data_IF_298270609159
#
_entry.id   IF_298270609159
#
_cell.length_a   1.000
_cell.length_b   1.000
_cell.length_c   1.000
_cell.angle_alpha   90.00
_cell.angle_beta   90.00
_cell.angle_gamma   90.00
#
_symmetry.space_group_name_H-M   'P 1'
#
loop_
_entity.id
_entity.type
_entity.pdbx_description
1 polymer ?
#
# COMPACT_ATOMS: atom_id res chain seq x y z
N UNK A 1 -10.52 19.26 1.63
CA UNK A 1 -9.49 19.78 0.74
C UNK A 1 -7.72 19.97 0.57
N UNK A 2 -7.27 20.12 2.10
CA UNK A 2 -6.23 20.30 2.61
C UNK A 2 -5.39 18.99 1.95
N UNK A 3 -6.20 17.79 2.72
CA UNK A 3 -6.17 16.42 2.09
C UNK A 3 -5.87 15.81 0.65
N UNK A 4 -6.64 16.62 -0.25
CA UNK A 4 -6.54 16.91 -1.84
C UNK A 4 -5.59 17.06 -2.04
N UNK A 5 -4.85 18.50 -1.99
CA UNK A 5 -3.44 19.08 -2.34
C UNK A 5 -2.35 18.12 -1.63
N UNK A 6 -2.60 17.85 -0.55
CA UNK A 6 -1.46 16.83 0.03
C UNK A 6 -1.00 15.63 -0.77
N UNK A 7 -2.08 15.31 -1.30
CA UNK A 7 -2.07 13.50 -1.89
C UNK A 7 -1.66 14.43 -3.20
N UNK A 8 -1.90 15.33 -3.89
CA UNK A 8 -1.52 15.77 -5.32
C UNK A 8 -0.22 15.94 -5.35
N UNK A 9 0.52 16.60 -4.70
CA UNK A 9 1.47 16.80 -4.26
C UNK A 9 2.51 15.78 -3.85
N UNK A 10 2.14 15.06 -3.20
CA UNK A 10 2.43 13.46 -3.23
C UNK A 10 2.73 12.52 -3.77
N UNK A 11 1.65 12.54 -5.28
CA UNK A 11 1.72 11.77 -5.89
C UNK A 11 2.53 12.76 -7.13
N UNK A 12 2.40 13.85 -7.32
CA UNK A 12 3.95 14.39 -8.18
C UNK A 12 5.29 13.87 -7.72
N UNK A 13 5.53 14.14 -6.38
CA UNK A 13 6.91 14.15 -5.81
C UNK A 13 7.03 12.69 -5.78
N UNK A 14 6.43 11.81 -5.67
CA UNK A 14 6.51 10.29 -5.43
C UNK A 14 6.57 9.94 -7.14
N UNK A 15 5.77 9.97 -7.81
CA UNK A 15 6.20 9.82 -9.71
C UNK A 15 7.27 10.06 -10.03
N UNK A 16 8.25 11.61 -9.78
CA UNK A 16 9.03 12.50 -10.19
C UNK A 16 10.63 10.84 -9.47
N UNK A 17 10.20 10.76 -8.06
CA UNK A 17 11.10 9.91 -7.62
C UNK A 17 11.41 8.70 -8.32
N UNK A 18 9.77 7.90 -8.29
CA UNK A 18 9.79 6.85 -8.56
C UNK A 18 10.49 6.44 -10.18
N UNK A 19 10.31 7.80 -11.19
CA UNK A 19 10.66 7.83 -12.62
C UNK A 19 12.32 7.93 -12.99
N UNK A 20 12.86 8.80 -11.61
CA UNK A 20 14.48 8.71 -11.16
C UNK A 20 14.57 7.47 -10.98
N UNK A 21 14.04 7.16 -10.17
CA UNK A 21 14.56 5.67 -9.32
C UNK A 21 14.81 4.38 -10.26
N UNK A 22 13.29 4.42 -11.41
CA UNK A 22 13.47 3.47 -12.54
C UNK A 22 14.69 3.84 -13.16
N UNK A 23 15.08 4.88 -13.69
CA UNK A 23 15.54 4.84 -14.99
C UNK A 23 16.61 4.92 -14.63
N UNK A 24 17.23 4.95 -13.25
CA UNK A 24 18.25 4.94 -12.20
C UNK A 24 18.74 3.31 -12.54
N UNK A 25 17.65 2.26 -12.14
CA UNK A 25 18.02 0.92 -12.57
C UNK A 25 18.40 0.45 -14.12
N UNK A 26 17.49 1.73 -14.57
CA UNK A 26 17.83 0.96 -15.85
C UNK A 26 19.03 0.88 -16.35
N UNK A 27 19.92 1.94 -16.14
CA UNK A 27 21.20 2.01 -16.36
C UNK A 27 21.81 1.09 -15.63
N UNK A 28 22.08 0.76 -14.74
CA UNK A 28 22.75 0.26 -13.86
C UNK A 28 22.50 -1.46 -13.68
N UNK A 29 21.49 -1.79 -13.37
CA UNK A 29 20.68 -2.77 -13.63
C UNK A 29 20.86 -3.62 -12.42
N UNK A 30 21.44 -2.95 -11.17
CA UNK A 30 21.43 -3.50 -9.71
C UNK A 30 20.01 -3.77 -8.79
N UNK A 31 19.68 -4.84 -8.38
CA UNK A 31 18.69 -5.53 -7.79
C UNK A 31 18.07 -4.39 -6.87
N UNK A 32 18.87 -4.33 -5.95
CA UNK A 32 18.26 -3.32 -4.97
C UNK A 32 17.79 -2.15 -5.24
N UNK A 33 17.83 -1.59 -6.72
CA UNK A 33 17.42 -0.49 -7.14
C UNK A 33 15.54 -0.51 -7.59
N UNK A 34 15.82 -1.59 -7.67
CA UNK A 34 14.24 -2.34 -8.54
C UNK A 34 13.05 -2.12 -7.24
N UNK A 35 14.01 -2.97 -5.85
CA UNK A 35 13.13 -2.80 -4.82
C UNK A 35 12.24 -1.80 -4.56
N UNK A 36 13.45 -0.69 -4.04
CA UNK A 36 13.25 0.93 -4.27
C UNK A 36 12.16 1.05 -5.07
N UNK A 37 12.92 1.30 -6.30
CA UNK A 37 11.49 1.59 -7.59
C UNK A 37 10.13 1.48 -7.50
N UNK A 38 9.84 -0.17 -7.28
CA UNK A 38 8.77 -0.68 -7.21
C UNK A 38 7.99 0.24 -6.30
N UNK A 39 8.51 -0.12 -4.48
CA UNK A 39 8.17 0.64 -3.44
C UNK A 39 7.61 2.09 -3.94
N UNK A 40 8.66 3.29 -4.24
CA UNK A 40 8.29 4.16 -5.05
C UNK A 40 6.94 4.20 -6.00
N UNK A 41 6.84 3.42 -6.77
CA UNK A 41 5.57 3.57 -7.51
C UNK A 41 4.49 2.90 -6.77
N UNK A 42 4.50 1.85 -6.08
CA UNK A 42 3.74 1.40 -5.33
C UNK A 42 2.95 2.61 -4.44
N UNK A 43 3.76 3.67 -3.81
CA UNK A 43 3.64 4.92 -3.03
C UNK A 43 2.59 6.07 -3.63
N UNK A 44 3.05 5.96 -5.33
CA UNK A 44 2.39 6.80 -6.29
C UNK A 44 1.36 6.03 -6.51
N UNK A 45 1.21 5.09 -7.01
CA UNK A 45 -0.17 4.50 -6.73
C UNK A 45 -0.94 4.45 -5.75
N UNK A 46 -0.96 4.33 -4.88
CA UNK A 46 -1.72 4.68 -3.46
C UNK A 46 -1.89 6.63 -3.39
N UNK A 47 -0.99 7.18 -3.40
CA UNK A 47 -1.56 8.69 -3.49
C UNK A 47 -2.38 9.01 -4.30
N UNK A 48 -2.03 8.44 -6.10
CA UNK A 48 -2.73 8.97 -6.80
C UNK A 48 -3.92 8.26 -7.04
N UNK A 49 -4.45 7.29 -6.50
CA UNK A 49 -5.62 6.56 -5.90
C UNK A 49 -6.52 6.87 -4.93
N UNK A 50 -5.90 8.00 -4.16
CA UNK A 50 -6.39 8.63 -3.28
C UNK A 50 -6.97 9.89 -3.83
N UNK A 51 -6.59 10.54 -4.81
CA UNK A 51 -6.54 11.57 -5.72
C UNK A 51 -8.01 11.71 -6.06
N UNK A 52 -7.71 10.30 -7.14
CA UNK A 52 -9.42 9.75 -7.49
C UNK A 52 -10.29 9.15 -6.65
N UNK A 53 -10.01 8.74 -5.37
CA UNK A 53 -11.15 8.47 -4.40
C UNK A 53 -11.49 9.94 -3.40
N UNK A 54 -11.02 10.93 -4.07
CA UNK A 54 -11.42 11.89 -3.24
C UNK A 54 -12.10 13.02 -4.05
N UNK A 55 -12.38 12.83 -5.49
CA UNK A 55 -13.31 12.95 -6.84
C UNK A 55 -14.10 12.34 -6.68
N UNK A 56 -14.29 11.33 -7.07
CA UNK A 56 -15.12 9.72 -7.10
C UNK A 56 -15.17 8.43 -7.11
N UNK A 57 -16.09 7.92 -6.21
CA UNK A 57 -16.00 6.71 -5.55
C UNK A 57 -15.53 5.42 -6.61
N UNK A 58 -14.79 4.43 -6.27
CA UNK A 58 -14.25 3.76 -7.06
C UNK A 58 -14.21 2.47 -6.35
N UNK A 59 -14.39 1.53 -6.26
CA UNK A 59 -14.19 0.01 -5.46
C UNK A 59 -12.82 -0.23 -6.09
N UNK A 60 -12.48 -0.20 -7.23
CA UNK A 60 -11.07 -0.87 -7.86
C UNK A 60 -10.01 0.47 -7.18
N UNK A 61 -9.90 1.46 -7.41
CA UNK A 61 -9.10 2.54 -6.64
C UNK A 61 -8.93 2.56 -5.32
N UNK A 62 -9.99 2.25 -4.70
CA UNK A 62 -9.94 2.26 -3.45
C UNK A 62 -9.15 0.72 -2.83
N UNK A 63 -9.60 -0.60 -3.64
CA UNK A 63 -8.82 -1.59 -3.47
C UNK A 63 -7.13 -1.37 -3.97
N UNK A 64 -6.56 -0.94 -4.91
CA UNK A 64 -5.54 -0.22 -5.36
C UNK A 64 -4.56 0.64 -4.08
N UNK A 65 -5.31 1.80 -3.75
CA UNK A 65 -5.32 2.19 -2.49
C UNK A 65 -4.89 1.83 -1.38
N UNK A 66 -5.19 0.61 -0.96
CA UNK A 66 -5.49 -0.02 -0.24
C UNK A 66 -3.86 -0.94 -0.23
N UNK A 67 -4.35 -1.59 -1.07
CA UNK A 67 -3.11 -2.52 -1.98
C UNK A 67 -1.61 -2.12 -1.86
N UNK A 68 -2.08 -1.44 -2.05
CA UNK A 68 -0.61 -0.65 -2.94
C UNK A 68 0.00 0.28 -1.58
N UNK A 69 -0.34 1.16 -0.54
CA UNK A 69 -0.32 2.03 -0.10
C UNK A 69 -0.43 1.09 1.57
N UNK A 70 -1.17 0.46 1.99
CA UNK A 70 -1.29 0.20 3.11
C UNK A 70 -0.58 -1.29 3.67
N UNK A 71 -0.26 -2.14 2.10
CA UNK A 71 -0.46 -3.85 2.39
C UNK A 71 1.02 -3.56 1.67
N UNK A 72 1.43 -3.07 0.66
CA UNK A 72 2.91 -3.60 -0.28
C UNK A 72 3.98 -2.37 0.09
N UNK A 73 3.84 -1.11 0.36
CA UNK A 73 4.76 -0.53 0.34
C UNK A 73 6.04 -0.41 1.34
N UNK A 74 5.27 -0.88 2.76
CA UNK A 74 6.36 -0.73 3.78
C UNK A 74 7.25 -2.41 3.53
N UNK A 75 6.61 -3.30 3.32
CA UNK A 75 7.86 -4.87 2.86
C UNK A 75 8.62 -4.75 1.28
N UNK A 76 8.13 -3.65 0.51
CA UNK A 76 9.28 -3.56 -0.48
C UNK A 76 9.89 -2.49 -0.64
N UNK A 77 9.70 -1.91 0.68
CA UNK A 77 10.63 -0.68 1.35
C UNK A 77 12.14 -1.37 1.83
N UNK A 78 11.48 -2.05 2.76
CA UNK A 78 12.09 -2.86 3.56
C UNK A 78 12.74 -3.83 2.96
N UNK A 79 12.42 -4.60 1.89
CA UNK A 79 13.12 -5.71 1.49
C UNK A 79 14.32 -4.85 0.42
N UNK A 80 14.40 -3.62 0.09
CA UNK A 80 15.44 -2.75 -0.43
C UNK A 80 16.79 -2.73 0.38
N UNK A 81 16.14 -2.89 2.13
CA UNK A 81 17.80 -2.68 2.75
C UNK A 81 18.04 -3.73 2.90
N UNK A 82 16.81 -4.83 2.90
CA UNK A 82 17.43 -6.59 3.17
C UNK A 82 18.80 -6.67 2.06
N UNK A 83 18.70 -6.50 1.11
CA UNK A 83 19.63 -6.56 0.00
C UNK A 83 20.81 -6.03 0.21
N UNK A 84 20.82 -4.77 0.87
CA UNK A 84 21.77 -4.24 0.81
C UNK A 84 22.56 -4.49 2.49
N UNK A 85 21.69 -5.29 3.53
CA UNK A 85 22.50 -5.91 4.69
C UNK A 85 22.87 -7.06 4.47
N UNK A 86 21.82 -8.06 3.96
CA UNK A 86 22.23 -9.41 3.80
C UNK A 86 23.18 -9.75 2.39
N UNK A 87 24.62 -9.34 2.09
CA UNK A 87 25.54 -9.37 1.35
C UNK A 87 26.11 -11.12 1.18
N UNK A 88 25.34 -11.78 1.93
CA UNK A 88 25.77 -13.31 1.47
C UNK A 88 24.51 -14.31 1.45
N UNK A 89 24.12 -15.05 0.55
CA UNK A 89 23.47 -15.92 0.45
C UNK A 89 22.05 -15.98 -0.73
N UNK A 90 21.26 -17.11 -0.73
CA UNK A 90 19.63 -16.89 -1.53
C UNK A 90 18.83 -16.38 -0.43
N UNK A 91 18.87 -15.79 0.57
CA UNK A 91 17.86 -14.97 1.69
C UNK A 91 17.07 -14.26 0.99
N UNK A 92 17.81 -13.14 0.64
CA UNK A 92 16.94 -11.89 -0.08
C UNK A 92 16.26 -11.94 -1.60
N UNK A 93 16.81 -13.14 -2.04
CA UNK A 93 15.98 -13.67 -3.36
C UNK A 93 14.90 -14.41 -2.86
N UNK A 94 14.70 -15.07 -1.82
CA UNK A 94 13.66 -15.87 -1.33
C UNK A 94 12.76 -15.18 -0.60
N UNK A 95 12.88 -14.05 0.30
CA UNK A 95 12.33 -13.12 0.94
C UNK A 95 11.68 -12.27 -0.07
N UNK A 96 12.34 -11.73 -1.33
CA UNK A 96 11.74 -11.18 -2.65
C UNK A 96 10.86 -12.18 -3.45
N UNK A 97 10.91 -13.45 -3.58
CA UNK A 97 9.92 -14.45 -4.38
C UNK A 97 9.07 -14.80 -3.34
N UNK A 98 8.91 -14.74 -2.09
CA UNK A 98 7.83 -14.54 -0.94
C UNK A 98 7.12 -13.35 -0.97
N UNK A 99 7.83 -12.28 -1.54
CA UNK A 99 6.93 -11.26 -1.84
C UNK A 99 5.84 -10.72 -3.00
N UNK A 100 6.76 -11.53 -3.76
CA UNK A 100 6.06 -11.34 -5.10
C UNK A 100 4.94 -12.84 -4.91
N UNK A 101 5.07 -13.34 -4.20
CA UNK A 101 3.75 -14.53 -4.06
C UNK A 101 2.88 -13.76 -3.25
N UNK A 102 3.19 -13.15 -2.40
CA UNK A 102 2.05 -12.27 -1.37
C UNK A 102 1.14 -11.58 -2.45
N UNK A 103 2.19 -10.77 -2.79
CA UNK A 103 1.70 -9.71 -3.68
C UNK A 103 0.62 -9.75 -4.89
N UNK A 104 1.12 -11.34 -5.35
CA UNK A 104 0.14 -12.32 -6.75
C UNK A 104 -0.83 -12.11 -6.03
N UNK A 105 -1.26 -12.85 -4.44
CA UNK A 105 -2.28 -13.14 -4.63
C UNK A 105 -3.28 -12.25 -3.91
N UNK A 106 -2.80 -11.48 -3.20
CA UNK A 106 -3.24 -10.39 -2.12
C UNK A 106 -3.90 -9.71 -3.24
N UNK A 107 -3.38 -9.25 -4.17
CA UNK A 107 -3.21 -8.06 -5.10
C UNK A 107 -5.20 -8.18 -5.73
N UNK A 108 -5.27 -9.59 -6.41
CA UNK A 108 -7.07 -9.77 -7.29
C UNK A 108 -7.46 -10.07 -5.96
N UNK A 109 -7.46 -10.32 -4.94
CA UNK A 109 -8.44 -10.93 -4.11
C UNK A 109 -8.78 -9.42 -3.43
N UNK A 110 -7.78 -8.32 -3.07
CA UNK A 110 -7.75 -6.89 -2.64
C UNK A 110 -9.37 -6.59 -3.70
N UNK A 111 -9.00 -6.69 -5.19
CA UNK A 111 -9.39 -5.68 -6.26
C UNK A 111 -10.68 -6.35 -6.64
N UNK A 112 -11.20 -7.46 -6.52
CA UNK A 112 -12.30 -8.18 -7.34
C UNK A 112 -12.56 -9.12 -5.90
N UNK A 113 -12.27 -9.66 -4.89
CA UNK A 113 -13.02 -10.77 -3.98
C UNK A 113 -13.63 -10.04 -2.78
N UNK A 114 -12.57 -8.59 -2.63
CA UNK A 114 -13.22 -7.61 -0.80
C UNK A 114 -14.09 -6.91 -1.34
N UNK A 115 -15.04 -7.18 -0.33
CA UNK A 115 -16.65 -6.63 -0.45
C UNK A 115 -15.92 -5.27 0.12
N UNK A 116 -16.78 -4.22 -0.65
CA UNK A 116 -16.34 -2.54 -0.11
C UNK A 116 -17.72 -1.80 -0.06
N UNK A 117 -17.76 -1.07 1.05
CA UNK A 117 -19.11 -0.63 1.55
C UNK A 117 -18.79 0.69 1.10
N UNK A 118 -19.59 1.14 0.31
CA UNK A 118 -19.83 2.38 -0.70
C UNK A 118 -20.59 3.06 0.11
N UNK A 119 -21.45 3.04 0.89
CA UNK A 119 -22.41 3.90 2.28
C UNK A 119 -21.20 4.79 2.91
N UNK A 120 -20.08 3.72 3.88
CA UNK A 120 -19.42 4.34 4.42
C UNK A 120 -18.02 5.74 3.33
N UNK A 121 -18.23 5.54 2.05
CA UNK A 121 -17.26 6.91 1.58
C UNK A 121 -18.27 8.40 1.56
N UNK A 122 -17.20 8.97 1.98
CA UNK A 122 -17.07 10.58 1.66
C UNK A 122 -16.17 11.37 0.93
N UNK A 123 -16.68 12.69 0.27
CA UNK A 123 -16.49 13.38 -0.73
C UNK A 123 -15.80 13.90 0.66
N UNK A 124 -14.30 14.25 -0.25
CA UNK A 124 -13.27 15.12 0.18
C UNK A 124 -12.75 14.67 1.55
N UNK A 125 -12.98 13.75 1.87
CA UNK A 125 -12.09 13.06 3.53
C UNK A 125 -11.15 12.46 2.80
N UNK A 126 -9.83 12.45 3.79
CA UNK A 126 -9.05 11.34 3.91
C UNK A 126 -9.46 9.84 3.84
N UNK A 127 -9.02 9.01 2.86
CA UNK A 127 -8.71 7.10 2.84
C UNK A 127 -8.67 6.77 4.48
N UNK A 128 -7.89 7.36 4.97
CA UNK A 128 -7.06 6.43 6.48
C UNK A 128 -7.83 6.76 7.21
N UNK A 129 -8.82 7.88 7.30
CA UNK A 129 -9.88 7.79 8.26
C UNK A 129 -11.12 7.18 8.23
N UNK A 130 -11.82 6.80 6.83
CA UNK A 130 -12.90 6.18 6.36
C UNK A 130 -12.68 4.88 6.32
N UNK A 131 -11.69 4.73 6.26
CA UNK A 131 -11.33 2.96 5.73
C UNK A 131 -11.75 1.77 6.84
N UNK A 132 -11.23 2.17 8.41
CA UNK A 132 -11.77 1.45 9.16
C UNK A 132 -12.80 1.44 10.04
N UNK A 133 -13.64 0.37 10.59
CA UNK A 133 -14.36 0.51 11.84
C UNK A 133 -14.31 1.54 12.76
N UNK A 134 -14.62 2.68 13.53
CA UNK A 134 -14.67 3.39 13.97
C UNK A 134 -15.31 2.89 15.83
N UNK A 135 -14.72 2.72 16.43
CA UNK A 135 -15.32 2.14 17.84
C UNK A 135 -14.84 3.14 19.12
N UNK A 136 -15.98 3.13 19.87
CA UNK A 136 -16.39 4.47 21.31
C UNK A 136 -15.06 3.67 22.37
N UNK A 137 -14.97 4.64 23.04
CA UNK A 137 -14.06 3.82 24.40
C UNK A 137 -15.00 2.64 25.12
N UNK A 138 -16.21 2.54 24.91
CA UNK A 138 -17.05 1.72 25.52
C UNK A 138 -17.12 0.18 24.45
N UNK A 139 -16.21 0.44 23.42
CA UNK A 139 -16.23 -0.70 22.68
C UNK A 139 -17.34 -0.83 20.84
N UNK A 140 -18.34 -0.12 21.57
CA UNK A 140 -19.79 0.02 20.36
C UNK A 140 -18.77 0.66 19.12
N UNK A 141 -19.57 0.50 17.98
CA UNK A 141 -19.43 0.71 16.67
C UNK A 141 -20.24 2.00 16.29
N UNK A 142 -19.07 3.10 16.15
CA UNK A 142 -19.25 4.50 15.88
C UNK A 142 -19.96 4.32 14.54
N UNK A 143 -18.79 4.26 13.89
CA UNK A 143 -18.89 4.62 12.40
C UNK A 143 -18.41 2.93 11.34
N UNK A 144 -19.00 2.74 10.36
CA UNK A 144 -19.07 1.66 9.67
C UNK A 144 -17.90 1.99 8.35
N UNK A 145 -15.98 1.84 8.33
CA UNK A 145 -15.53 2.02 7.80
C UNK A 145 -16.18 1.05 6.45
N UNK A 146 -15.30 1.60 5.57
CA UNK A 146 -15.40 1.27 4.07
C UNK A 146 -14.90 -0.31 3.82
N UNK A 147 -14.16 -0.79 5.01
CA UNK A 147 -13.77 -2.10 4.99
C UNK A 147 -14.23 -2.68 6.66
N UNK A 148 -16.01 -2.81 6.76
CA UNK A 148 -16.45 -3.35 7.56
C UNK A 148 -15.79 -4.70 8.15
N UNK A 149 -16.00 -5.22 9.18
CA UNK A 149 -15.71 -5.84 9.97
C UNK A 149 -14.47 -6.35 10.04
N UNK A 150 -14.83 -8.35 10.62
CA UNK A 150 -12.75 -8.45 11.08
C UNK A 150 -12.39 -8.89 10.31
N UNK A 151 -10.30 -8.48 10.59
CA UNK A 151 -9.85 -9.01 9.77
C UNK A 151 -9.47 -10.20 9.52
N UNK A 152 -9.64 -10.69 10.26
CA UNK A 152 -9.60 -12.29 9.68
C UNK A 152 -10.11 -13.19 8.68
N UNK A 153 -9.99 -13.48 7.85
CA UNK A 153 -10.41 -14.39 6.39
C UNK A 153 -10.61 -13.35 5.21
N UNK A 154 -10.17 -11.81 5.72
CA UNK A 154 -9.73 -10.21 4.51
C UNK A 154 -8.78 -10.48 4.00
N UNK A 155 -8.09 -9.71 3.30
CA UNK A 155 -6.88 -9.40 3.07
C UNK A 155 -6.15 -8.27 3.92
N UNK A 156 -7.12 -7.71 4.81
CA UNK A 156 -6.69 -7.15 6.07
C UNK A 156 -5.72 -8.02 6.95
N UNK A 157 -5.97 -8.88 7.14
CA UNK A 157 -5.22 -9.76 7.97
C UNK A 157 -3.50 -9.81 7.34
N UNK A 158 -3.13 -9.40 6.15
CA UNK A 158 -2.05 -9.15 5.84
C UNK A 158 -1.05 -8.43 6.58
N UNK A 159 -1.82 -7.25 6.67
CA UNK A 159 -1.29 -5.82 6.81
C UNK A 159 -0.51 -5.71 7.74
N UNK A 160 -0.74 -6.42 9.02
CA UNK A 160 0.10 -6.39 9.96
C UNK A 160 1.42 -7.22 9.96
N UNK A 161 1.10 -8.31 9.33
CA UNK A 161 2.56 -9.18 8.90
C UNK A 161 3.50 -8.55 8.07
N UNK A 162 2.87 -7.65 6.94
CA UNK A 162 3.42 -7.00 6.06
C UNK A 162 4.53 -5.78 6.98
N UNK A 163 3.55 -4.97 7.60
CA UNK A 163 4.08 -4.29 8.42
C UNK A 163 5.26 -4.16 9.37
N UNK A 164 4.70 -5.42 10.35
CA UNK A 164 5.97 -6.05 10.96
C UNK A 164 7.15 -5.90 9.98
N UNK A 165 7.33 -6.90 8.90
CA UNK A 165 8.57 -6.89 7.91
C UNK A 165 8.87 -5.77 7.97
N UNK A 166 8.34 -5.25 7.18
CA UNK A 166 9.01 -3.39 6.67
C UNK A 166 9.53 -2.81 8.00
N UNK A 167 9.16 -2.86 9.05
CA UNK A 167 9.79 -2.70 10.14
C UNK A 167 11.23 -2.98 11.17
N UNK A 168 10.91 -4.41 10.53
CA UNK A 168 12.26 -5.40 10.96
C UNK A 168 13.42 -4.86 10.16
N UNK A 169 13.24 -4.64 8.93
CA UNK A 169 14.16 -4.58 7.64
C UNK A 169 14.79 -2.95 7.46
N UNK A 170 13.93 -2.03 8.42
CA UNK A 170 13.87 -0.74 7.91
C UNK A 170 14.51 0.14 9.12
#
# INVERSE_FOLDING_TARGET
MLSLILSIISAIVSGIFAAIVLYRWWVGRRNYTLAWGIGLVMYFLGTFSQVILSLTWSPFFFGLWYWSGALMVAPWLGQGTAYLLIRRGNIARNMQMALILVGLMTLPWTLFFTPFNSDAWQLNVDMTEIYRDVYDANGELVQPGIMSGSARGTVRFFSPIMNIWGTVLL
#
